data_IF_817574524450
#
_entry.id   IF_817574524450
#
_cell.length_a   1.000
_cell.length_b   1.000
_cell.length_c   1.000
_cell.angle_alpha   90.00
_cell.angle_beta   90.00
_cell.angle_gamma   90.00
#
_symmetry.space_group_name_H-M   'P 1'
#
loop_
_entity.id
_entity.type
_entity.pdbx_description
1 polymer ?
#
# COMPACT_ATOMS: atom_id res chain seq x y z
N UNK A 1 62.81 -19.25 -34.04
CA UNK A 1 61.10 -19.19 -33.91
C UNK A 1 60.91 -17.96 -33.20
N UNK A 2 60.38 -17.01 -33.86
CA UNK A 2 60.09 -15.59 -33.14
C UNK A 2 59.74 -14.82 -34.29
N UNK A 3 58.46 -15.22 -34.66
CA UNK A 3 57.28 -14.77 -35.32
C UNK A 3 55.94 -15.14 -35.00
N UNK A 4 55.40 -15.30 -33.93
CA UNK A 4 53.97 -16.01 -34.00
C UNK A 4 53.38 -15.47 -32.62
N UNK A 5 53.83 -14.44 -32.40
CA UNK A 5 53.29 -14.06 -31.10
C UNK A 5 52.77 -11.76 -31.38
N UNK A 6 52.88 -11.70 -32.36
CA UNK A 6 52.82 -10.36 -32.92
C UNK A 6 51.05 -10.06 -33.41
N UNK A 7 51.19 -11.14 -34.07
CA UNK A 7 50.07 -11.44 -34.57
C UNK A 7 48.57 -11.38 -34.16
N UNK A 8 48.49 -11.94 -32.93
CA UNK A 8 47.05 -12.09 -31.95
C UNK A 8 46.60 -11.13 -30.78
N UNK A 9 47.41 -10.27 -30.86
CA UNK A 9 47.26 -9.23 -30.07
C UNK A 9 47.42 -7.76 -30.96
N UNK A 10 47.11 -7.92 -32.30
CA UNK A 10 46.87 -6.63 -33.34
C UNK A 10 45.24 -6.74 -33.33
N UNK A 11 44.93 -8.24 -33.87
CA UNK A 11 43.73 -8.37 -34.19
C UNK A 11 42.42 -8.46 -33.58
N UNK A 12 43.17 -8.54 -31.66
CA UNK A 12 42.06 -8.48 -30.37
C UNK A 12 41.66 -6.59 -30.21
N UNK A 13 42.85 -5.77 -30.63
CA UNK A 13 42.99 -4.44 -30.27
C UNK A 13 41.81 -3.90 -31.34
N UNK A 14 41.71 -4.14 -32.86
CA UNK A 14 40.72 -3.60 -33.74
C UNK A 14 39.63 -4.04 -33.48
N UNK A 15 38.99 -5.07 -32.80
CA UNK A 15 38.24 -5.59 -32.44
C UNK A 15 37.30 -4.72 -31.51
N UNK A 16 38.10 -4.12 -30.26
CA UNK A 16 37.19 -3.65 -29.18
C UNK A 16 37.42 -2.08 -29.61
N UNK A 17 37.75 -1.92 -30.22
CA UNK A 17 37.81 -0.12 -31.01
C UNK A 17 36.71 -0.07 -31.80
N UNK A 18 35.73 -1.03 -32.83
CA UNK A 18 34.53 -0.82 -33.19
C UNK A 18 33.49 -1.18 -32.47
N UNK A 19 33.64 -1.88 -31.52
CA UNK A 19 32.44 -2.11 -30.68
C UNK A 19 32.27 -1.10 -29.61
N UNK A 20 33.28 -0.26 -29.31
CA UNK A 20 32.96 1.48 -28.43
C UNK A 20 32.69 2.29 -29.40
N UNK A 21 33.12 2.17 -30.39
CA UNK A 21 32.75 3.48 -31.52
C UNK A 21 31.15 3.28 -31.86
N UNK A 22 30.85 2.21 -31.90
CA UNK A 22 29.09 1.57 -32.23
C UNK A 22 28.02 1.59 -30.85
N UNK A 23 29.02 1.75 -29.57
CA UNK A 23 28.31 2.04 -28.75
C UNK A 23 27.86 3.20 -28.00
N UNK A 24 28.97 4.69 -28.76
CA UNK A 24 28.82 5.81 -28.58
C UNK A 24 28.02 6.81 -29.55
N UNK A 25 27.41 5.90 -30.50
CA UNK A 25 26.46 6.39 -31.25
C UNK A 25 24.73 6.21 -31.02
N UNK A 26 24.44 5.41 -30.15
CA UNK A 26 23.12 5.12 -29.47
C UNK A 26 22.48 5.89 -28.35
N UNK A 27 23.03 6.96 -27.62
CA UNK A 27 22.56 8.05 -27.06
C UNK A 27 22.46 8.91 -27.80
N UNK A 28 21.16 9.04 -28.15
CA UNK A 28 20.26 10.48 -28.78
C UNK A 28 19.19 10.39 -29.20
N UNK A 29 18.19 9.23 -28.23
CA UNK A 29 16.53 9.51 -28.69
C UNK A 29 15.91 10.36 -27.59
N UNK A 30 15.74 11.71 -28.36
CA UNK A 30 14.97 12.75 -27.78
C UNK A 30 13.65 12.54 -27.04
N UNK A 31 13.25 10.97 -27.39
CA UNK A 31 11.64 10.64 -27.29
C UNK A 31 11.81 10.46 -26.18
N UNK A 32 12.48 9.56 -24.96
CA UNK A 32 12.78 8.95 -24.13
C UNK A 32 12.30 9.73 -22.90
N UNK A 33 14.06 11.01 -22.86
CA UNK A 33 13.61 12.19 -22.12
C UNK A 33 12.28 12.80 -22.03
N UNK A 34 11.69 13.24 -23.33
CA UNK A 34 10.86 13.75 -23.09
C UNK A 34 9.08 13.18 -22.10
N UNK A 35 9.24 12.16 -22.54
CA UNK A 35 7.98 10.80 -21.52
C UNK A 35 8.42 11.26 -19.81
N UNK A 36 9.68 10.97 -19.62
CA UNK A 36 9.70 10.84 -18.12
C UNK A 36 9.24 12.30 -17.27
N UNK A 37 10.06 13.35 -18.12
CA UNK A 37 10.48 14.82 -17.67
C UNK A 37 8.52 15.16 -18.08
N UNK A 38 7.16 14.94 -18.45
CA UNK A 38 6.32 14.98 -18.97
C UNK A 38 5.67 14.36 -17.37
N UNK A 39 5.73 12.84 -17.30
CA UNK A 39 5.50 12.56 -15.89
C UNK A 39 5.80 12.96 -14.82
N UNK A 40 6.72 13.45 -14.83
CA UNK A 40 7.68 14.06 -13.46
C UNK A 40 7.15 15.22 -13.11
N UNK A 41 6.61 16.58 -14.30
CA UNK A 41 6.04 17.55 -14.08
C UNK A 41 4.54 17.71 -13.24
N UNK A 42 4.09 16.47 -14.13
CA UNK A 42 2.34 16.12 -13.95
C UNK A 42 2.24 15.79 -12.36
N UNK A 43 3.36 14.59 -11.92
CA UNK A 43 3.27 14.75 -10.45
C UNK A 43 3.36 15.68 -9.88
N UNK A 44 4.18 17.11 -10.23
CA UNK A 44 4.68 17.85 -9.40
C UNK A 44 3.61 18.61 -9.20
N UNK A 45 3.00 19.29 -10.64
CA UNK A 45 1.43 19.88 -10.72
C UNK A 45 0.49 19.04 -9.34
N UNK A 46 0.37 18.04 -9.38
CA UNK A 46 -0.87 17.46 -8.98
C UNK A 46 -0.21 17.75 -7.22
N UNK A 47 0.81 17.59 -7.17
CA UNK A 47 1.35 17.67 -5.59
C UNK A 47 1.28 19.36 -4.76
N UNK A 48 1.65 20.08 -5.85
CA UNK A 48 1.21 21.89 -5.70
C UNK A 48 0.00 21.85 -5.63
N UNK A 49 -0.89 21.45 -6.28
CA UNK A 49 -2.40 21.62 -6.23
C UNK A 49 -3.10 21.22 -4.88
N UNK A 50 -2.81 19.93 -4.66
CA UNK A 50 -2.89 19.13 -3.33
C UNK A 50 -2.75 20.01 -1.97
N UNK A 51 -1.44 20.61 -1.91
CA UNK A 51 -0.97 21.65 -1.31
C UNK A 51 -1.42 22.60 -0.81
N UNK A 52 -2.41 23.17 -1.55
CA UNK A 52 -2.71 24.48 -1.76
C UNK A 52 -1.93 25.85 -1.56
N UNK A 53 -0.35 25.65 -1.81
CA UNK A 53 0.02 26.54 -1.50
C UNK A 53 0.09 27.86 -2.30
N UNK A 54 -0.32 27.29 -3.62
CA UNK A 54 -0.63 28.39 -4.76
C UNK A 54 -1.92 28.40 -5.09
N UNK A 55 -2.59 29.15 -5.95
CA UNK A 55 -4.27 29.22 -6.40
C UNK A 55 -4.27 28.48 -7.65
N UNK A 56 -5.04 27.64 -8.28
CA UNK A 56 -5.37 26.99 -9.64
C UNK A 56 -4.91 27.55 -10.84
N UNK A 57 -5.24 29.39 -10.65
CA UNK A 57 -5.32 30.04 -11.44
C UNK A 57 -3.77 30.35 -11.94
N UNK A 58 -2.91 30.67 -10.36
CA UNK A 58 -1.50 31.41 -10.78
C UNK A 58 -1.11 29.54 -11.17
N UNK A 59 -1.06 28.03 -10.60
CA UNK A 59 -0.20 27.41 -10.66
C UNK A 59 -0.81 27.10 -12.62
N UNK A 60 -1.77 27.14 -13.19
CA UNK A 60 -2.10 27.18 -14.48
C UNK A 60 -1.15 28.25 -15.49
N UNK A 61 -0.94 29.38 -14.70
CA UNK A 61 -0.13 30.43 -15.22
C UNK A 61 1.31 29.94 -15.32
N UNK A 62 1.77 29.21 -14.33
CA UNK A 62 3.28 28.66 -13.47
C UNK A 62 3.46 28.01 -15.14
N UNK A 63 2.30 26.68 -15.29
CA UNK A 63 2.26 25.56 -15.42
C UNK A 63 2.75 25.92 -17.60
N UNK A 64 2.31 27.40 -18.21
CA UNK A 64 2.44 27.80 -18.89
C UNK A 64 3.28 28.35 -19.41
N UNK A 65 4.64 28.98 -18.51
CA UNK A 65 5.51 29.84 -18.02
C UNK A 65 6.75 28.47 -18.30
N UNK A 66 6.59 27.78 -17.81
CA UNK A 66 7.50 26.44 -17.13
C UNK A 66 7.66 25.64 -18.92
N UNK A 67 6.25 25.44 -19.58
CA UNK A 67 6.36 25.18 -20.81
C UNK A 67 7.11 25.76 -22.14
N UNK A 68 7.12 27.18 -21.62
CA UNK A 68 7.91 28.08 -22.66
C UNK A 68 9.72 28.23 -21.86
N UNK A 69 9.30 27.91 -21.17
CA UNK A 69 10.70 28.46 -20.71
C UNK A 69 11.68 26.71 -20.74
N UNK A 70 11.03 25.65 -21.13
CA UNK A 70 11.37 24.39 -20.87
C UNK A 70 12.00 24.45 -19.51
N UNK A 71 11.15 24.82 -18.33
CA UNK A 71 11.42 24.28 -16.72
C UNK A 71 10.84 23.63 -16.11
N UNK A 72 11.23 23.43 -15.13
CA UNK A 72 10.07 22.82 -14.01
C UNK A 72 9.66 23.18 -13.33
N UNK A 73 7.68 23.30 -13.04
CA UNK A 73 7.27 24.28 -12.41
C UNK A 73 7.74 24.66 -11.07
N UNK A 74 8.30 23.96 -10.13
CA UNK A 74 8.69 23.97 -9.39
C UNK A 74 9.72 25.54 -8.82
N UNK A 75 10.63 25.15 -9.98
CA UNK A 75 11.48 26.27 -10.74
C UNK A 75 10.96 27.35 -10.72
N UNK A 76 10.18 27.70 -11.97
CA UNK A 76 9.37 28.74 -12.03
C UNK A 76 8.71 29.56 -10.62
N UNK A 77 8.11 28.63 -9.76
CA UNK A 77 7.49 28.98 -8.66
C UNK A 77 8.38 29.66 -7.55
N UNK A 78 9.61 29.19 -7.68
CA UNK A 78 10.41 29.75 -6.57
C UNK A 78 11.06 30.69 -7.28
N UNK A 79 11.53 31.36 -8.88
CA UNK A 79 11.70 31.88 -9.26
C UNK A 79 10.92 33.00 -8.92
N UNK A 80 9.54 32.93 -9.18
CA UNK A 80 8.30 33.86 -9.10
C UNK A 80 8.05 34.42 -7.22
N UNK A 81 9.35 34.13 -6.72
CA UNK A 81 8.93 34.03 -5.37
C UNK A 81 7.60 33.69 -4.54
N UNK A 82 7.04 32.72 -5.15
CA UNK A 82 5.63 32.47 -4.75
C UNK A 82 5.92 30.68 -3.83
N UNK A 83 7.32 29.85 -3.85
CA UNK A 83 7.97 29.83 -2.79
C UNK A 83 8.73 29.28 -2.43
N UNK A 84 8.88 29.72 -1.05
CA UNK A 84 10.89 29.51 0.08
C UNK A 84 11.60 28.09 -0.66
N UNK A 85 12.70 28.43 -0.43
CA UNK A 85 13.40 27.45 -0.58
C UNK A 85 13.52 26.32 -0.07
N UNK A 86 12.86 26.27 1.41
CA UNK A 86 12.89 25.40 2.25
C UNK A 86 11.54 24.41 1.56
N UNK A 87 10.63 24.61 1.23
CA UNK A 87 8.96 24.46 0.56
C UNK A 87 9.45 23.79 -0.58
N UNK A 88 10.14 24.61 -1.48
CA UNK A 88 10.90 23.70 -2.99
C UNK A 88 11.64 22.61 -2.69
N UNK A 89 12.55 22.09 -1.38
CA UNK A 89 12.75 21.01 -0.60
C UNK A 89 12.05 20.10 -0.96
N UNK A 90 10.82 20.50 -0.04
CA UNK A 90 9.85 19.88 0.40
C UNK A 90 9.09 18.82 -0.85
N UNK A 91 9.18 19.71 -1.77
CA UNK A 91 8.36 19.30 -2.99
C UNK A 91 8.79 18.27 -3.98
N UNK A 92 10.17 18.51 -4.15
CA UNK A 92 11.25 17.96 -4.54
C UNK A 92 11.87 16.22 -3.91
N UNK A 93 11.87 16.31 -2.79
CA UNK A 93 11.91 15.61 -1.72
C UNK A 93 10.99 14.43 -2.02
N UNK A 94 9.66 15.15 -1.74
CA UNK A 94 8.30 14.12 -1.67
C UNK A 94 7.96 13.68 -2.89
N UNK A 95 8.42 14.21 -4.57
CA UNK A 95 8.50 13.74 -5.65
C UNK A 95 9.10 12.60 -5.83
N UNK A 96 10.27 12.89 -5.32
CA UNK A 96 11.42 11.95 -5.16
C UNK A 96 11.26 10.69 -4.74
N UNK A 97 10.63 10.81 -3.66
CA UNK A 97 10.06 9.48 -3.09
C UNK A 97 8.83 8.60 -3.23
N UNK A 98 8.13 9.21 -3.83
CA UNK A 98 6.63 8.62 -4.91
C UNK A 98 7.39 7.97 -5.96
N UNK A 99 8.79 8.71 -6.49
CA UNK A 99 9.11 8.38 -7.86
C UNK A 99 10.17 7.34 -7.66
N UNK A 100 10.64 7.05 -6.93
CA UNK A 100 11.39 5.66 -6.27
C UNK A 100 10.71 4.49 -5.79
N UNK A 101 9.16 4.55 -5.57
CA UNK A 101 8.30 4.06 -5.60
C UNK A 101 8.82 3.24 -4.15
N UNK A 102 8.95 4.28 -2.95
CA UNK A 102 9.46 3.84 -1.60
C UNK A 102 8.16 4.22 -1.17
N UNK A 103 7.56 5.65 -1.18
CA UNK A 103 6.61 5.66 -0.44
C UNK A 103 5.49 6.03 -1.24
N UNK A 104 4.19 5.49 -0.67
CA UNK A 104 3.13 6.07 -1.25
C UNK A 104 2.30 7.06 -1.37
N UNK A 105 1.62 7.37 -2.33
CA UNK A 105 1.62 8.97 -2.70
C UNK A 105 0.44 9.96 -1.47
N UNK A 106 -0.46 9.29 -1.58
CA UNK A 106 -1.22 9.67 -0.37
C UNK A 106 -0.93 9.78 0.89
N UNK A 107 0.65 9.37 1.43
CA UNK A 107 1.25 9.39 2.80
C UNK A 107 2.31 10.37 2.26
N UNK A 108 2.88 10.51 1.09
CA UNK A 108 3.98 11.43 0.78
C UNK A 108 2.96 12.84 0.75
N UNK A 109 1.96 13.25 0.66
CA UNK A 109 0.91 14.23 0.07
C UNK A 109 0.95 15.30 1.63
N UNK A 110 0.23 13.86 2.72
CA UNK A 110 -0.14 14.05 4.35
C UNK A 110 1.50 14.70 4.75
N UNK A 111 3.12 13.59 4.35
CA UNK A 111 3.75 14.50 5.08
C UNK A 111 4.39 15.47 4.81
N UNK A 112 3.65 16.13 3.36
CA UNK A 112 4.24 16.86 2.53
C UNK A 112 3.51 18.19 3.11
N UNK A 113 2.52 18.44 3.33
CA UNK A 113 1.55 19.17 4.01
C UNK A 113 1.66 19.69 5.23
N UNK A 114 2.12 18.80 5.73
CA UNK A 114 2.46 18.68 7.36
C UNK A 114 3.63 19.43 7.23
N UNK A 115 4.90 18.91 6.62
CA UNK A 115 5.81 19.54 6.76
C UNK A 115 5.77 21.22 6.07
N UNK A 116 4.89 21.53 5.34
CA UNK A 116 4.86 22.85 4.47
C UNK A 116 3.98 23.76 5.99
N UNK A 117 3.00 22.56 6.24
CA UNK A 117 2.41 23.75 7.70
C UNK A 117 3.34 23.72 8.96
N UNK A 118 3.96 23.28 9.22
CA UNK A 118 5.10 23.13 10.58
C UNK A 118 6.33 23.56 10.07
N UNK A 119 6.36 24.00 8.75
CA UNK A 119 8.13 24.80 8.36
C UNK A 119 8.92 23.64 8.98
N UNK A 120 8.51 22.64 8.96
CA UNK A 120 9.74 21.06 9.21
C UNK A 120 10.30 20.76 7.61
N UNK A 121 11.73 20.10 7.78
CA UNK A 121 12.32 19.60 6.79
C UNK A 121 11.30 18.43 6.69
N UNK A 122 11.23 17.86 5.21
CA UNK A 122 10.18 16.33 4.59
C UNK A 122 10.83 15.31 5.35
N UNK A 123 11.73 15.10 5.52
CA UNK A 123 12.76 13.68 5.91
C UNK A 123 12.12 13.72 7.43
N UNK A 124 12.75 15.03 8.66
CA UNK A 124 11.95 15.19 9.67
C UNK A 124 10.11 14.87 10.12
N UNK A 125 9.22 15.19 9.43
CA UNK A 125 8.03 15.10 9.42
C UNK A 125 7.90 13.56 8.80
N UNK A 126 8.83 12.88 8.33
CA UNK A 126 8.42 11.47 7.71
C UNK A 126 8.96 10.55 9.11
N UNK A 127 9.82 11.10 9.53
CA UNK A 127 10.44 10.45 10.92
C UNK A 127 9.06 10.64 12.06
N UNK A 128 8.73 11.69 12.29
CA UNK A 128 7.19 12.22 13.28
C UNK A 128 6.42 11.13 12.80
N UNK A 129 5.93 10.75 11.88
CA UNK A 129 4.70 10.33 11.31
C UNK A 129 4.91 8.52 11.21
N UNK A 130 6.63 8.22 11.58
CA UNK A 130 6.27 6.69 11.20
C UNK A 130 5.94 5.69 9.76
N UNK A 131 6.75 6.67 8.89
CA UNK A 131 6.94 6.68 7.46
C UNK A 131 8.44 7.31 6.56
N UNK A 132 9.18 7.28 7.55
CA UNK A 132 10.76 6.80 7.22
C UNK A 132 10.94 5.72 7.16
N UNK A 133 11.53 5.24 5.56
CA UNK A 133 12.11 3.46 5.52
C UNK A 133 12.58 2.92 7.01
N UNK A 134 13.06 3.81 7.52
CA UNK A 134 14.40 2.41 8.73
C UNK A 134 13.35 2.26 10.05
N UNK A 135 12.37 3.07 9.70
CA UNK A 135 11.31 3.17 11.36
C UNK A 135 9.31 3.06 10.86
N UNK A 136 8.88 2.99 9.85
CA UNK A 136 7.52 2.54 9.30
C UNK A 136 7.30 1.52 10.23
N UNK A 137 6.08 1.89 10.76
CA UNK A 137 5.22 0.72 11.14
C UNK A 137 6.12 -0.21 12.51
N UNK A 138 7.13 0.28 12.94
CA UNK A 138 7.77 -0.87 13.62
C UNK A 138 7.22 -0.98 14.98
N UNK A 139 6.19 -0.41 14.89
CA UNK A 139 5.10 -0.56 16.22
C UNK A 139 4.00 -1.46 15.84
N UNK A 140 4.00 -1.60 14.83
CA UNK A 140 2.83 -2.74 14.49
C UNK A 140 2.21 -3.70 15.48
N UNK A 141 0.85 -4.18 15.96
CA UNK A 141 0.79 -4.95 16.62
C UNK A 141 0.65 -6.15 16.42
N UNK A 142 -0.02 -6.34 14.58
CA UNK A 142 0.30 -7.25 14.60
C UNK A 142 1.73 -7.95 13.46
N UNK A 143 2.62 -6.73 13.53
CA UNK A 143 3.94 -7.20 13.01
C UNK A 143 4.49 -7.76 14.09
N UNK A 144 4.92 -7.51 15.26
CA UNK A 144 5.49 -7.78 16.64
C UNK A 144 4.74 -9.34 16.87
N UNK A 145 3.77 -9.43 17.06
CA UNK A 145 2.83 -10.98 17.07
C UNK A 145 3.57 -11.48 15.79
N UNK A 146 3.13 -11.09 14.89
CA UNK A 146 3.78 -12.45 13.83
C UNK A 146 5.51 -12.75 13.76
N UNK A 147 6.20 -11.86 13.91
CA UNK A 147 8.01 -12.19 15.04
C UNK A 147 7.94 -12.55 16.11
N UNK A 148 7.00 -12.56 17.13
CA UNK A 148 6.68 -12.93 18.57
C UNK A 148 6.61 -14.70 18.39
N UNK A 149 5.45 -14.74 17.30
CA UNK A 149 4.60 -15.94 17.58
C UNK A 149 5.95 -17.02 16.16
N UNK A 150 7.03 -16.78 15.81
CA UNK A 150 7.59 -17.17 15.00
C UNK A 150 7.18 -17.69 13.66
N UNK A 151 6.18 -17.22 13.30
CA UNK A 151 5.21 -16.78 11.92
C UNK A 151 6.28 -16.67 10.58
N UNK A 152 7.16 -15.42 11.01
CA UNK A 152 7.97 -14.52 10.21
C UNK A 152 9.14 -14.07 10.79
N UNK A 153 10.34 -14.17 10.16
CA UNK A 153 11.49 -13.72 10.59
C UNK A 153 11.50 -12.05 10.60
N UNK A 154 12.81 -11.38 11.22
CA UNK A 154 12.73 -10.20 10.96
C UNK A 154 13.14 -9.63 9.18
N UNK A 155 14.11 -10.30 8.72
CA UNK A 155 13.82 -9.97 6.81
C UNK A 155 12.77 -10.11 6.42
N UNK A 156 11.54 -10.57 6.76
CA UNK A 156 10.22 -10.82 6.21
C UNK A 156 9.55 -9.76 6.88
N UNK A 157 9.57 -9.61 7.54
CA UNK A 157 9.06 -8.42 8.67
C UNK A 157 9.38 -6.93 8.27
N UNK A 158 10.67 -6.61 7.78
CA UNK A 158 11.27 -5.34 7.09
C UNK A 158 10.80 -5.33 5.46
N UNK A 159 10.82 -6.37 5.21
CA UNK A 159 10.26 -6.71 3.76
C UNK A 159 8.73 -6.13 3.77
N UNK A 160 8.08 -6.39 4.33
CA UNK A 160 6.81 -6.28 4.65
C UNK A 160 6.44 -4.75 4.93
N UNK A 161 7.38 -4.24 6.10
CA UNK A 161 6.95 -2.98 5.84
C UNK A 161 7.31 -1.97 4.70
N UNK A 162 8.96 -2.27 3.98
CA UNK A 162 8.98 -1.85 3.26
C UNK A 162 7.84 -2.02 1.81
N UNK A 163 7.24 -2.49 1.58
CA UNK A 163 6.08 -2.82 1.01
C UNK A 163 5.10 -2.27 1.43
N UNK A 164 4.46 -2.05 2.39
CA UNK A 164 3.23 -1.61 2.86
C UNK A 164 3.88 -0.21 2.81
N UNK A 165 4.84 0.54 2.98
CA UNK A 165 5.08 1.85 2.72
C UNK A 165 4.94 2.51 1.83
N UNK A 166 5.47 1.34 0.58
CA UNK A 166 5.77 1.38 -1.24
C UNK A 166 3.90 1.58 -1.83
N UNK A 167 2.93 0.73 -0.92
CA UNK A 167 1.66 0.16 -1.56
C UNK A 167 0.61 1.12 -0.84
N UNK A 168 0.84 1.84 0.26
CA UNK A 168 -0.87 1.84 1.21
C UNK A 168 -1.07 0.92 1.82
N UNK A 169 -0.42 -0.03 1.73
CA UNK A 169 -1.20 -1.50 2.41
C UNK A 169 -0.91 -1.63 4.25
N UNK A 170 -1.29 -2.31 4.90
CA UNK A 170 -1.48 -2.95 5.77
C UNK A 170 -0.39 -3.69 6.25
N UNK A 171 0.51 -3.90 7.21
CA UNK A 171 1.74 -5.10 7.69
C UNK A 171 0.91 -6.50 7.15
N UNK A 172 -0.49 -6.93 7.63
CA UNK A 172 -0.68 -8.00 7.50
C UNK A 172 -1.51 -8.88 6.06
N UNK A 173 -1.40 -7.03 5.36
CA UNK A 173 -1.65 -7.33 3.69
C UNK A 173 -0.22 -7.72 2.62
N UNK A 174 0.67 -6.61 3.54
CA UNK A 174 1.81 -6.99 3.02
C UNK A 174 3.01 -8.21 3.33
N UNK A 175 2.25 -8.59 4.15
CA UNK A 175 2.57 -10.23 4.96
C UNK A 175 2.12 -11.18 4.19
N UNK A 176 0.79 -11.54 4.17
CA UNK A 176 0.41 -12.00 2.78
C UNK A 176 0.84 -11.94 1.28
N UNK A 177 0.92 -10.28 0.92
CA UNK A 177 1.43 -10.37 -0.64
C UNK A 177 2.83 -10.18 -0.92
N UNK A 178 3.41 -10.20 -0.11
CA UNK A 178 5.37 -10.50 -0.20
C UNK A 178 5.87 -11.74 0.65
N UNK A 179 5.51 -12.08 1.60
CA UNK A 179 5.84 -12.90 2.35
C UNK A 179 5.36 -14.05 2.41
N UNK A 180 4.15 -14.30 1.52
CA UNK A 180 3.32 -15.70 1.10
C UNK A 180 2.90 -16.34 3.00
N UNK A 181 2.61 -15.19 3.87
CA UNK A 181 1.68 -15.27 5.09
C UNK A 181 0.42 -15.98 4.60
N UNK A 182 -0.10 -17.14 5.14
CA UNK A 182 -1.23 -17.84 4.60
C UNK A 182 -2.71 -16.98 5.40
N UNK A 183 -3.77 -16.55 4.14
CA UNK A 183 -4.70 -16.24 4.71
C UNK A 183 -5.45 -16.55 5.98
N UNK A 184 -5.42 -17.99 6.49
CA UNK A 184 -5.98 -19.01 7.53
C UNK A 184 -4.73 -18.20 8.83
N UNK A 185 -3.80 -17.55 8.18
CA UNK A 185 -3.21 -17.45 9.65
C UNK A 185 -3.33 -16.25 9.67
N UNK A 186 -3.48 -15.43 8.77
CA UNK A 186 -3.79 -13.77 8.74
C UNK A 186 -5.00 -13.51 9.63
N UNK A 187 -6.22 -14.48 9.58
CA UNK A 187 -7.54 -14.63 9.80
C UNK A 187 -7.40 -14.78 11.46
N UNK A 188 -6.61 -16.00 12.08
CA UNK A 188 -6.55 -15.86 13.67
C UNK A 188 -5.32 -14.87 13.93
N UNK A 189 -4.30 -14.43 13.29
CA UNK A 189 -4.00 -13.05 13.91
C UNK A 189 -5.02 -11.80 14.42
N UNK A 190 -5.51 -11.50 13.24
CA UNK A 190 -6.60 -10.35 13.15
C UNK A 190 -7.93 -10.82 14.19
N UNK A 191 -8.62 -11.75 14.49
CA UNK A 191 -9.28 -12.69 15.36
C UNK A 191 -8.68 -12.60 16.86
N UNK A 192 -7.73 -13.09 16.76
CA UNK A 192 -6.79 -13.04 18.46
C UNK A 192 -6.65 -11.95 18.55
N UNK A 193 -6.17 -10.31 18.00
CA UNK A 193 -6.03 -9.22 18.23
C UNK A 193 -7.15 -8.60 18.87
N UNK A 194 -8.27 -8.51 17.97
CA UNK A 194 -9.72 -8.65 18.39
C UNK A 194 -10.26 -9.21 19.63
N UNK A 195 -9.88 -10.10 20.09
CA UNK A 195 -10.08 -10.45 21.10
C UNK A 195 -9.27 -10.56 22.76
N UNK A 196 -7.96 -10.13 22.18
CA UNK A 196 -7.10 -9.08 23.43
C UNK A 196 -7.15 -8.05 23.30
N UNK A 197 -7.83 -6.87 22.21
CA UNK A 197 -8.33 -5.92 22.63
C UNK A 197 -9.72 -5.20 23.32
N UNK A 198 -10.21 -6.50 23.09
CA UNK A 198 -11.95 -6.35 23.70
C UNK A 198 -11.69 -7.45 25.16
N UNK A 199 -10.42 -7.93 25.55
CA UNK A 199 -9.60 -8.13 26.81
C UNK A 199 -10.67 -10.07 27.30
N UNK A 200 -10.60 -10.47 26.26
CA UNK A 200 -11.70 -12.03 26.17
C UNK A 200 -10.06 -13.00 26.07
N UNK A 201 -9.21 -12.70 25.94
CA UNK A 201 -7.82 -13.76 25.98
C UNK A 201 -6.17 -12.65 26.42
N UNK A 202 -5.61 -13.30 27.40
CA UNK A 202 -4.43 -12.61 27.22
C UNK A 202 -3.32 -12.79 26.13
N UNK A 203 -2.50 -12.02 26.29
CA UNK A 203 -1.27 -12.10 25.16
C UNK A 203 -0.56 -13.59 25.44
N UNK A 204 -0.30 -14.19 26.44
CA UNK A 204 -0.01 -15.24 26.45
C UNK A 204 -0.84 -16.48 25.49
N UNK A 205 -2.21 -16.69 25.74
CA UNK A 205 -3.00 -17.15 24.96
C UNK A 205 -3.07 -16.74 23.83
N UNK A 206 -2.91 -15.65 23.67
CA UNK A 206 -2.92 -15.39 21.97
C UNK A 206 -1.52 -15.82 20.95
N UNK A 207 -0.41 -15.87 21.77
CA UNK A 207 0.46 -16.81 21.48
C UNK A 207 0.82 -18.01 21.43
N UNK A 208 0.38 -18.73 22.04
CA UNK A 208 -0.70 -20.23 22.22
C UNK A 208 -1.34 -20.70 21.25
N UNK A 209 -2.42 -19.78 20.37
CA UNK A 209 -3.13 -19.90 19.60
C UNK A 209 -2.42 -20.11 18.10
N UNK A 210 -1.62 -18.89 18.11
CA UNK A 210 -0.86 -18.64 16.76
C UNK A 210 0.14 -20.15 16.66
N UNK A 211 0.80 -20.26 17.70
CA UNK A 211 1.58 -21.37 17.71
C UNK A 211 0.94 -22.68 17.14
N UNK A 212 0.09 -22.94 17.62
CA UNK A 212 -1.32 -23.95 17.75
C UNK A 212 -1.41 -24.01 16.36
N UNK A 213 -2.14 -23.53 15.87
CA UNK A 213 -2.39 -23.07 14.24
C UNK A 213 -1.38 -23.51 13.36
N UNK A 214 0.35 -22.69 13.73
CA UNK A 214 1.09 -23.07 12.72
C UNK A 214 1.35 -24.46 12.62
N UNK A 215 1.39 -24.97 13.84
CA UNK A 215 1.71 -26.68 14.14
C UNK A 215 0.34 -27.21 13.23
N UNK A 216 -0.81 -27.34 13.04
CA UNK A 216 -1.76 -27.74 12.39
C UNK A 216 -1.82 -27.34 10.98
N UNK A 217 -1.33 -25.85 10.41
CA UNK A 217 -0.91 -25.99 9.42
C UNK A 217 0.12 -26.62 8.71
N UNK A 218 1.33 -27.24 9.40
CA UNK A 218 2.64 -28.18 9.07
C UNK A 218 1.82 -29.25 9.05
N UNK A 219 0.98 -29.71 9.73
CA UNK A 219 1.29 -31.32 10.49
C UNK A 219 0.19 -31.48 8.83
N UNK A 220 -1.22 -31.21 8.80
CA UNK A 220 -1.81 -31.50 7.38
C UNK A 220 -1.39 -31.15 6.33
N UNK A 221 -0.61 -31.21 6.01
CA UNK A 221 -0.15 -31.06 4.83
C UNK A 221 -1.12 -30.02 3.66
N UNK A 222 -2.07 -29.67 4.60
CA UNK A 222 -3.01 -28.20 3.44
C UNK A 222 -2.60 -27.13 2.45
N UNK A 223 -1.09 -27.23 2.15
CA UNK A 223 -0.60 -26.28 1.15
C UNK A 223 -1.20 -26.55 0.13
N UNK A 224 -2.28 -27.30 -0.61
CA UNK A 224 -3.21 -27.00 -1.20
C UNK A 224 -5.04 -27.39 -1.52
N UNK A 225 -5.69 -28.26 -0.98
CA UNK A 225 -6.84 -28.96 -0.87
C UNK A 225 -8.18 -28.69 0.15
N UNK A 226 -6.96 -27.68 1.25
CA UNK A 226 -8.38 -27.80 2.40
C UNK A 226 -8.32 -26.46 2.86
N UNK A 227 -7.56 -25.69 2.55
CA UNK A 227 -8.25 -24.28 2.49
C UNK A 227 -9.22 -23.56 2.12
N UNK A 228 -10.53 -23.84 1.97
CA UNK A 228 -12.07 -23.79 2.45
C UNK A 228 -11.62 -22.77 3.38
N UNK A 229 -11.97 -21.09 2.03
CA UNK A 229 -11.85 -19.93 2.84
C UNK A 229 -13.22 -19.79 3.68
N UNK A 230 -13.05 -20.30 5.06
CA UNK A 230 -13.95 -20.54 6.10
C UNK A 230 -14.24 -18.72 6.15
N UNK A 231 -15.39 -18.49 5.93
CA UNK A 231 -15.82 -17.44 5.99
C UNK A 231 -15.89 -16.52 7.46
N UNK A 232 -15.26 -15.40 6.97
CA UNK A 232 -15.43 -14.23 8.17
C UNK A 232 -16.10 -14.82 9.12
N UNK A 233 -17.26 -15.37 8.87
CA UNK A 233 -18.65 -15.22 10.41
C UNK A 233 -18.55 -16.67 11.03
N UNK A 234 -17.30 -17.13 10.58
CA UNK A 234 -16.83 -18.32 11.37
C UNK A 234 -15.06 -18.43 11.60
N UNK A 235 -14.24 -17.80 11.36
CA UNK A 235 -13.54 -17.49 11.22
C UNK A 235 -12.60 -15.84 12.54
N UNK A 236 -13.27 -15.27 11.89
CA UNK A 236 -12.93 -13.78 12.78
C UNK A 236 -14.11 -13.37 13.54
N UNK A 237 -15.02 -14.35 14.23
CA UNK A 237 -15.80 -13.43 15.44
C UNK A 237 -15.13 -12.75 16.43
N UNK A 238 -13.89 -12.84 16.68
CA UNK A 238 -13.39 -11.42 18.20
C UNK A 238 -13.68 -10.38 17.35
N UNK A 239 -13.26 -9.91 16.16
CA UNK A 239 -13.44 -8.71 15.57
C UNK A 239 -15.19 -8.34 15.38
N UNK A 240 -16.30 -9.36 15.06
CA UNK A 240 -17.69 -8.75 15.29
C UNK A 240 -17.82 -8.08 16.92
N UNK A 241 -17.15 -9.10 17.84
CA UNK A 241 -17.03 -8.24 19.23
C UNK A 241 -16.90 -6.94 19.55
N UNK A 242 -15.35 -6.55 19.04
CA UNK A 242 -14.57 -5.59 18.66
C UNK A 242 -15.11 -4.53 18.03
N UNK A 243 -16.31 -4.40 16.71
CA UNK A 243 -16.77 -3.80 15.81
C UNK A 243 -17.84 -3.61 16.37
N UNK A 244 -18.53 -4.31 17.69
CA UNK A 244 -19.77 -3.97 17.97
C UNK A 244 -20.70 -3.98 17.29
N UNK A 245 -21.15 -4.80 16.44
CA UNK A 245 -21.09 -5.04 15.15
C UNK A 245 -21.30 -6.75 14.71
N UNK A 246 -22.46 -7.50 15.11
CA UNK A 246 -22.88 -8.74 15.02
C UNK A 246 -22.20 -9.31 13.47
N UNK A 247 -23.56 -8.37 12.77
CA UNK A 247 -23.82 -8.45 10.77
C UNK A 247 -22.64 -8.56 10.54
N UNK A 248 -21.64 -7.81 11.02
CA UNK A 248 -20.49 -6.87 9.92
C UNK A 248 -19.68 -8.21 9.38
N UNK A 249 -19.44 -9.32 9.88
CA UNK A 249 -18.59 -10.52 8.81
C UNK A 249 -19.33 -11.22 7.92
N UNK A 250 -21.04 -11.57 8.31
CA UNK A 250 -21.80 -12.18 6.88
C UNK A 250 -21.72 -10.82 6.05
N UNK A 251 -22.05 -9.78 6.27
CA UNK A 251 -21.33 -8.63 5.11
C UNK A 251 -20.91 -8.66 4.04
N UNK A 252 -19.49 -8.98 5.44
CA UNK A 252 -17.81 -8.58 4.41
C UNK A 252 -17.88 -9.94 3.82
N UNK A 253 -18.19 -11.10 4.24
CA UNK A 253 -18.66 -12.46 3.28
C UNK A 253 -19.09 -12.72 2.26
N UNK A 254 -20.53 -11.58 2.62
CA UNK A 254 -21.44 -11.31 1.22
C UNK A 254 -20.62 -10.53 -0.08
N UNK A 255 -19.63 -9.25 0.28
CA UNK A 255 -18.85 -8.23 -0.50
C UNK A 255 -17.77 -9.29 -0.83
N UNK A 256 -17.06 -10.04 -0.25
CA UNK A 256 -16.71 -11.01 -1.21
C UNK A 256 -16.78 -12.32 -1.80
N UNK A 257 -18.40 -13.40 -1.44
CA UNK A 257 -18.53 -13.76 -2.63
C UNK A 257 -19.35 -12.88 -3.68
N UNK A 258 -19.83 -12.00 -3.92
CA UNK A 258 -20.05 -11.02 -4.96
C UNK A 258 -18.72 -10.30 -5.40
N UNK A 259 -17.48 -10.95 -5.23
CA UNK A 259 -16.39 -9.94 -6.12
C UNK A 259 -16.21 -8.67 -5.93
N UNK A 260 -16.79 -7.92 -5.24
CA UNK A 260 -16.82 -6.75 -4.77
C UNK A 260 -15.55 -6.53 -3.68
N UNK A 261 -15.44 -6.75 -2.91
CA UNK A 261 -13.49 -7.23 -1.98
C UNK A 261 -13.22 -8.18 -2.18
N UNK A 262 -11.68 -8.26 -2.02
CA UNK A 262 -10.91 -9.61 -1.76
C UNK A 262 -11.05 -9.62 -0.15
N UNK A 263 -10.44 -11.23 -0.09
CA UNK A 263 -10.81 -11.75 1.42
C UNK A 263 -9.40 -10.60 2.17
N UNK A 264 -8.25 -10.45 1.56
CA UNK A 264 -7.12 -9.90 1.91
C UNK A 264 -7.64 -8.48 2.11
N UNK A 265 -7.94 -7.78 1.28
CA UNK A 265 -9.12 -6.42 1.45
C UNK A 265 -9.72 -5.97 2.82
N UNK A 266 -10.39 -7.28 3.11
CA UNK A 266 -11.29 -7.15 4.09
C UNK A 266 -10.57 -7.12 5.38
N UNK A 267 -9.75 -8.29 5.57
CA UNK A 267 -8.70 -8.07 6.73
C UNK A 267 -8.29 -6.91 7.13
N UNK A 268 -7.46 -6.11 5.81
CA UNK A 268 -6.62 -5.51 6.03
C UNK A 268 -7.76 -4.24 6.61
N UNK A 269 -8.51 -3.62 5.99
CA UNK A 269 -9.83 -2.83 7.19
C UNK A 269 -10.10 -3.63 8.55
N UNK A 270 -9.81 -4.84 8.56
CA UNK A 270 -10.45 -5.11 10.43
C UNK A 270 -9.04 -4.51 10.97
N UNK A 271 -7.53 -5.05 10.43
CA UNK A 271 -6.78 -4.94 10.73
C UNK A 271 -5.95 -3.19 11.03
N UNK A 272 -6.41 -2.49 10.36
CA UNK A 272 -6.37 -0.99 10.09
C UNK A 272 -7.47 -0.69 11.26
N UNK A 273 -8.61 -0.71 11.38
CA UNK A 273 -9.74 -0.65 12.84
C UNK A 273 -9.19 -1.09 14.25
N UNK A 274 -8.20 -2.37 14.12
CA UNK A 274 -7.88 -2.98 15.31
C UNK A 274 -6.33 -2.34 15.70
N UNK A 275 -5.63 -2.02 15.29
CA UNK A 275 -4.40 -1.04 14.65
C UNK A 275 -4.72 0.58 15.73
N UNK A 276 -5.54 1.30 14.93
CA UNK A 276 -5.52 2.68 15.06
C UNK A 276 -7.04 2.63 16.48
N UNK A 277 -7.46 1.81 16.64
CA UNK A 277 -8.56 1.74 17.80
C UNK A 277 -10.08 2.39 17.22
N UNK A 278 -10.32 2.47 15.94
CA UNK A 278 -11.36 3.27 15.05
C UNK A 278 -12.32 2.37 14.77
N UNK A 279 -13.71 2.83 14.80
CA UNK A 279 -14.62 2.29 14.20
C UNK A 279 -14.45 1.40 12.65
N UNK A 280 -14.86 0.24 12.77
CA UNK A 280 -14.90 -0.12 11.43
C UNK A 280 -15.19 1.09 10.45
N UNK A 281 -16.33 1.22 10.75
CA UNK A 281 -17.62 2.23 9.62
C UNK A 281 -16.52 3.94 9.31
N UNK A 282 -15.39 4.10 10.18
CA UNK A 282 -14.58 4.88 9.79
C UNK A 282 -13.32 5.12 8.94
N UNK A 283 -12.97 3.72 9.10
CA UNK A 283 -11.90 2.68 8.74
C UNK A 283 -12.53 2.77 7.30
N UNK A 284 -13.71 2.02 7.13
CA UNK A 284 -14.31 2.02 5.57
C UNK A 284 -14.52 3.18 4.74
N UNK A 285 -15.23 4.01 5.70
CA UNK A 285 -15.11 5.91 4.80
C UNK A 285 -13.74 6.10 3.87
N UNK A 286 -12.46 6.10 5.05
CA UNK A 286 -11.50 6.82 4.44
C UNK A 286 -10.51 5.84 4.01
N UNK A 287 -10.38 4.48 4.02
CA UNK A 287 -9.38 3.29 3.58
C UNK A 287 -10.08 2.47 2.78
N UNK A 288 -11.52 2.03 2.29
CA UNK A 288 -11.75 1.26 1.58
C UNK A 288 -11.49 1.67 0.02
N UNK A 289 -11.30 0.52 -0.95
CA UNK A 289 -11.52 1.15 -2.09
C UNK A 289 -12.94 0.69 -2.74
N UNK A 290 -13.81 0.63 -2.02
CA UNK A 290 -15.79 0.14 -2.28
C UNK A 290 -15.84 1.60 -1.66
N UNK A 291 -16.95 2.46 -2.47
CA UNK A 291 -17.52 3.09 -2.26
C UNK A 291 -18.52 3.01 -0.72
N UNK A 292 -18.55 3.86 -0.04
CA UNK A 292 -20.13 3.20 0.88
C UNK A 292 -21.23 3.21 0.32
N UNK A 293 -22.17 3.12 -0.12
CA UNK A 293 -23.11 3.26 -0.77
C UNK A 293 -22.91 1.39 -1.18
N UNK A 294 -22.13 0.52 -1.43
CA UNK A 294 -22.11 -0.93 -2.06
C UNK A 294 -21.99 -1.35 -0.47
N UNK A 295 -21.43 -0.89 0.46
CA UNK A 295 -21.50 -1.40 2.00
C UNK A 295 -22.66 -1.48 2.31
N UNK A 296 -23.22 0.15 2.05
CA UNK A 296 -24.91 -0.09 2.60
C UNK A 296 -25.66 -0.68 1.93
N UNK A 297 -25.66 -0.90 0.24
CA UNK A 297 -26.50 -2.51 0.06
C UNK A 297 -26.43 -3.46 0.49
N UNK A 298 -25.22 -3.96 0.84
CA UNK A 298 -24.65 -5.26 0.83
C UNK A 298 -25.35 -5.46 2.47
N UNK A 299 -25.43 -4.36 3.44
CA UNK A 299 -26.45 -4.70 4.84
C UNK A 299 -27.62 -4.76 4.50
N UNK A 300 -28.37 -3.69 3.20
CA UNK A 300 -30.02 -4.03 3.16
C UNK A 300 -30.29 -5.50 2.53
N UNK A 301 -29.29 -5.90 1.65
CA UNK A 301 -29.74 -7.47 1.62
C UNK A 301 -28.97 -8.57 2.25
N UNK A 302 -28.09 -7.97 3.08
CA UNK A 302 -28.20 -9.40 4.57
C UNK A 302 -28.99 -9.46 5.18
N UNK A 303 -29.80 -8.20 5.32
CA UNK A 303 -31.20 -8.31 6.61
C UNK A 303 -32.18 -8.38 5.87
N UNK A 304 -32.61 -8.83 4.29
CA UNK A 304 -33.44 -9.20 3.22
C UNK A 304 -33.17 -10.77 3.38
N UNK A 305 -31.47 -11.32 3.68
CA UNK A 305 -31.69 -12.91 3.46
C UNK A 305 -31.95 -13.15 5.24
N UNK A 306 -32.05 -12.52 6.44
CA UNK A 306 -31.97 -12.73 7.45
C UNK A 306 -33.40 -12.79 7.64
N UNK A 307 -34.25 -12.05 6.89
CA UNK A 307 -35.87 -12.22 7.37
C UNK A 307 -36.62 -13.41 6.28
N UNK A 308 -35.86 -13.91 5.47
CA UNK A 308 -36.16 -15.13 4.74
C UNK A 308 -36.52 -14.28 3.19
N UNK A 309 -36.50 -12.94 3.21
CA UNK A 309 -37.49 -12.94 1.56
C UNK A 309 -36.38 -12.72 0.43
N UNK A 310 -35.10 -12.93 0.71
CA UNK A 310 -34.37 -13.32 -0.24
C UNK A 310 -33.01 -14.51 0.03
N UNK A 311 -32.76 -15.24 -0.83
CA UNK A 311 -31.67 -16.20 -0.51
C UNK A 311 -30.37 -15.90 -0.89
N UNK A 312 -29.67 -16.45 -0.44
CA UNK A 312 -27.97 -15.90 0.11
C UNK A 312 -27.46 -15.28 -1.63
N UNK A 313 -27.75 -16.48 -2.43
CA UNK A 313 -27.24 -16.82 -3.61
C UNK A 313 -28.41 -15.39 -4.57
N UNK A 314 -29.42 -15.20 -4.38
CA UNK A 314 -29.92 -14.14 -4.62
C UNK A 314 -29.15 -12.77 -4.51
N UNK A 315 -28.85 -12.31 -3.01
CA UNK A 315 -28.42 -11.37 -2.54
C UNK A 315 -26.76 -11.22 -3.14
N UNK A 316 -26.05 -12.09 -3.40
CA UNK A 316 -24.88 -12.24 -4.04
C UNK A 316 -24.58 -11.91 -5.43
N UNK A 317 -25.85 -12.48 -6.44
CA UNK A 317 -26.50 -11.98 -7.81
C UNK A 317 -26.55 -10.30 -8.05
N UNK A 318 -27.31 -10.03 -7.07
CA UNK A 318 -27.94 -8.50 -6.99
C UNK A 318 -26.88 -7.69 -6.52
N UNK A 319 -25.48 -7.83 -6.08
CA UNK A 319 -24.79 -7.05 -5.03
C UNK A 319 -23.56 -6.90 -6.40
N UNK A 320 -23.72 -8.25 -7.00
CA UNK A 320 -22.43 -7.98 -8.11
C UNK A 320 -23.25 -7.27 -9.64
N UNK A 321 -24.47 -7.48 -9.62
CA UNK A 321 -24.85 -6.46 -10.75
C UNK A 321 -25.06 -4.94 -10.14
N UNK A 322 -24.57 -4.68 -8.86
CA UNK A 322 -24.89 -3.30 -8.73
C UNK A 322 -23.49 -2.58 -8.78
N UNK A 323 -22.68 -3.64 -8.41
CA UNK A 323 -21.17 -3.21 -8.61
C UNK A 323 -20.80 -3.01 -9.48
N UNK A 324 -20.88 -3.42 -10.40
CA UNK A 324 -20.43 -3.60 -12.27
C UNK A 324 -21.59 -2.66 -12.88
N UNK A 325 -22.82 -2.04 -12.66
CA UNK A 325 -23.38 -1.02 -13.35
C UNK A 325 -23.10 0.35 -13.20
N UNK A 326 -21.47 0.38 -12.51
CA UNK A 326 -21.05 1.54 -12.13
C UNK A 326 -19.51 1.23 -12.38
#
# INVERSE_FOLDING_TARGET
>A
MTATLALETTISLSYEREQVAQQSAAVHSPAQHSQVSNLDQSLMLELIAQSRVVSNEVLSQVAQLASMRNSQVIDVLFESGFVAASDRRAFLDAAQSIRSNWLFKPWAVQALNRALSDFLPFNQVLEELDLHPSNAFSDSTLGQLAVACQLIDGVQFNQARQYSLARGLTIGQSLNRCCGMPIAMYKILVDGLARLATGQITEEQLRQRVRNARMENTLTGAVGAASQSLKFAHSTLGFAIYANNRDILEVLDLLVQANCLSEVTALGLMEAALQNRLSFESVWAECSPIEAVVLQKARALHSLVGVGQMSPQQAVGHLREFSLAR
#
